data_IF_742592411319
#
_entry.id   IF_742592411319
#
_cell.length_a   1.000
_cell.length_b   1.000
_cell.length_c   1.000
_cell.angle_alpha   90.00
_cell.angle_beta   90.00
_cell.angle_gamma   90.00
#
_symmetry.space_group_name_H-M   'P 1'
#
loop_
_entity.id
_entity.type
_entity.pdbx_description
1 polymer ?
#
# COMPACT_ATOMS: atom_id res chain seq x y z
N UNK A 1 -5.75 -3.24 28.40
CA UNK A 1 -4.52 -2.66 27.83
C UNK A 1 -3.64 -3.78 27.27
N UNK A 2 -3.57 -3.46 26.07
CA UNK A 2 -2.80 -4.09 25.27
C UNK A 2 -1.62 -3.70 25.04
N UNK A 3 -0.04 -4.61 25.27
CA UNK A 3 0.96 -3.57 25.09
C UNK A 3 1.62 -3.60 23.96
N UNK A 4 2.22 -2.79 23.63
CA UNK A 4 2.47 -2.16 22.28
C UNK A 4 4.04 -2.84 22.63
N UNK A 5 4.39 -4.34 22.18
CA UNK A 5 5.56 -4.56 21.83
C UNK A 5 5.82 -4.65 20.14
N UNK A 6 6.82 -4.05 20.19
CA UNK A 6 7.57 -3.97 18.37
C UNK A 6 8.33 -2.63 18.15
N UNK A 7 8.91 -1.87 18.62
CA UNK A 7 9.91 -0.97 18.46
C UNK A 7 11.27 -1.59 17.95
N UNK A 8 11.71 -1.49 16.35
CA UNK A 8 13.38 -1.58 16.73
C UNK A 8 14.37 0.04 16.86
N UNK A 9 14.19 0.01 17.86
CA UNK A 9 15.51 0.84 18.53
C UNK A 9 15.45 2.47 17.86
N UNK A 10 14.72 2.49 17.01
CA UNK A 10 14.57 3.95 16.90
C UNK A 10 13.61 5.07 17.12
N UNK A 11 14.50 5.91 17.52
CA UNK A 11 13.48 7.24 18.14
C UNK A 11 12.12 7.48 17.74
N UNK A 12 10.74 7.58 18.25
CA UNK A 12 9.44 7.35 17.58
C UNK A 12 9.08 9.08 17.49
N UNK A 13 9.49 9.69 17.88
CA UNK A 13 9.77 10.95 17.47
C UNK A 13 9.63 11.80 18.87
N UNK A 14 9.38 13.24 19.17
CA UNK A 14 8.50 13.68 20.82
C UNK A 14 7.25 13.65 20.54
N UNK A 15 6.57 13.29 21.63
CA UNK A 15 5.21 13.28 22.02
C UNK A 15 4.75 12.13 21.62
N UNK A 16 5.64 10.93 21.37
CA UNK A 16 4.56 9.62 20.80
C UNK A 16 3.09 8.99 21.53
N UNK A 17 3.60 9.29 22.96
CA UNK A 17 3.00 8.38 24.20
C UNK A 17 1.12 9.29 23.98
N UNK A 18 1.86 10.48 23.89
CA UNK A 18 0.57 11.95 24.02
C UNK A 18 -0.15 11.81 22.84
N UNK A 19 0.42 11.66 21.72
CA UNK A 19 -0.07 11.51 20.36
C UNK A 19 -1.05 9.83 20.07
N UNK A 20 -0.50 9.32 20.67
CA UNK A 20 -1.35 7.89 20.95
C UNK A 20 -2.78 7.97 21.62
N UNK A 21 -2.28 8.82 23.07
CA UNK A 21 -3.33 8.89 23.87
C UNK A 21 -4.52 10.02 23.13
N UNK A 22 -4.02 10.77 22.66
CA UNK A 22 -4.56 11.71 21.61
C UNK A 22 -5.66 10.98 20.86
N UNK A 23 -5.12 10.04 19.90
CA UNK A 23 -5.38 9.08 18.48
C UNK A 23 -6.56 8.22 19.27
N UNK A 24 -6.26 7.60 20.33
CA UNK A 24 -7.15 6.79 21.12
C UNK A 24 -8.59 7.55 21.10
N UNK A 25 -8.32 8.66 21.56
CA UNK A 25 -9.44 10.03 22.04
C UNK A 25 -10.18 10.23 20.99
N UNK A 26 -9.75 10.54 19.67
CA UNK A 26 -10.26 11.38 18.96
C UNK A 26 -10.68 9.83 17.98
N UNK A 27 -10.58 8.97 17.83
CA UNK A 27 -10.93 7.73 17.28
C UNK A 27 -12.12 7.56 18.28
N UNK A 28 -11.99 7.55 19.03
CA UNK A 28 -13.07 7.48 20.05
C UNK A 28 -14.62 8.05 20.11
N UNK A 29 -14.15 9.60 19.63
CA UNK A 29 -14.83 11.04 19.83
C UNK A 29 -15.60 10.80 18.37
N UNK A 30 -15.02 10.88 17.56
CA UNK A 30 -15.24 11.00 15.66
C UNK A 30 -15.74 9.61 15.12
N UNK A 31 -15.52 8.12 16.07
CA UNK A 31 -16.13 7.03 15.82
C UNK A 31 -15.50 6.70 14.57
N UNK A 32 -14.60 6.77 14.42
CA UNK A 32 -12.92 6.51 13.75
C UNK A 32 -12.45 5.16 13.68
N UNK A 33 -12.63 3.96 13.00
CA UNK A 33 -11.77 2.91 13.17
C UNK A 33 -9.92 3.09 13.75
N UNK A 34 -10.03 2.77 14.78
CA UNK A 34 -8.52 2.72 15.34
C UNK A 34 -7.63 1.53 14.76
N UNK A 35 -8.23 0.90 13.85
CA UNK A 35 -7.05 -0.28 12.93
C UNK A 35 -7.54 -0.46 11.78
N UNK A 36 -8.36 0.72 11.00
CA UNK A 36 -8.93 0.21 9.69
C UNK A 36 -8.86 1.86 9.02
N UNK A 37 -8.15 1.85 7.67
CA UNK A 37 -8.41 3.02 6.97
C UNK A 37 -9.66 2.67 5.30
N UNK A 38 -10.72 3.63 5.57
CA UNK A 38 -10.80 3.47 4.07
C UNK A 38 -10.83 3.78 3.05
N UNK A 39 -9.86 5.24 3.18
CA UNK A 39 -9.46 5.74 2.38
C UNK A 39 -7.91 6.67 2.48
N UNK A 40 -7.62 7.50 1.48
CA UNK A 40 -6.20 8.07 1.87
C UNK A 40 -5.84 8.83 3.11
N UNK A 41 -6.96 9.52 3.38
CA UNK A 41 -7.14 10.56 4.64
C UNK A 41 -7.12 9.58 5.89
N UNK A 42 -8.13 9.09 6.07
CA UNK A 42 -8.02 8.16 6.87
C UNK A 42 -6.30 7.09 7.51
N UNK A 43 -5.39 6.94 6.27
CA UNK A 43 -4.48 6.53 5.73
C UNK A 43 -3.33 7.48 7.09
N UNK A 44 -3.70 8.83 5.99
CA UNK A 44 -2.95 10.20 6.45
C UNK A 44 -3.06 10.20 7.95
N UNK A 45 -4.35 10.13 8.54
CA UNK A 45 -4.38 10.42 9.89
C UNK A 45 -4.12 9.29 10.91
N UNK A 46 -4.32 8.32 10.22
CA UNK A 46 -3.26 7.07 11.15
C UNK A 46 -1.80 7.54 11.45
N UNK A 47 -1.14 8.13 10.37
CA UNK A 47 0.15 8.30 10.62
C UNK A 47 0.70 9.31 11.32
N UNK A 48 0.06 10.64 10.96
CA UNK A 48 -0.21 11.93 11.87
C UNK A 48 0.07 11.50 13.30
N UNK A 49 -1.07 10.77 13.64
CA UNK A 49 -1.32 10.16 14.96
C UNK A 49 -0.45 9.12 15.29
N UNK A 50 0.62 8.68 14.69
CA UNK A 50 1.32 7.72 15.05
C UNK A 50 1.57 6.36 15.82
N UNK A 51 0.04 6.03 14.95
CA UNK A 51 -0.31 4.36 14.67
C UNK A 51 0.75 3.87 14.24
N UNK A 52 1.13 2.25 14.90
CA UNK A 52 2.23 1.61 14.31
C UNK A 52 1.32 0.63 13.07
N UNK A 53 0.19 0.28 12.90
CA UNK A 53 0.04 -0.09 11.66
C UNK A 53 -1.64 0.29 11.00
N UNK A 54 -2.02 0.42 9.87
CA UNK A 54 -3.24 0.32 9.61
C UNK A 54 -3.91 -0.69 8.64
N UNK A 55 -5.15 -1.53 8.72
CA UNK A 55 -5.56 -2.45 8.04
C UNK A 55 -6.48 -1.28 7.07
N UNK A 56 -6.13 -1.23 5.42
CA UNK A 56 -6.88 -0.90 4.53
C UNK A 56 -8.16 -2.02 4.68
N UNK A 57 -8.98 -1.25 3.91
CA UNK A 57 -10.64 -1.44 4.17
C UNK A 57 -11.40 -1.12 2.98
N UNK A 58 -12.98 -0.68 2.87
CA UNK A 58 -13.47 0.13 2.28
C UNK A 58 -13.41 0.36 0.70
N UNK A 59 -13.16 1.68 0.63
CA UNK A 59 -12.79 1.92 -0.67
C UNK A 59 -11.70 1.60 -1.23
N UNK A 60 -10.59 2.27 -0.28
CA UNK A 60 -8.81 2.13 -0.53
C UNK A 60 -8.57 0.52 -1.02
N UNK A 61 -9.07 -0.19 -0.12
CA UNK A 61 -9.14 -2.21 -0.53
C UNK A 61 -9.79 -2.54 -1.52
N UNK A 62 -10.69 -1.85 -1.87
CA UNK A 62 -11.10 -1.88 -3.24
C UNK A 62 -10.36 -1.72 -4.57
N UNK A 63 -10.21 -0.34 -4.13
CA UNK A 63 -8.79 -0.10 -5.20
C UNK A 63 -7.74 -1.02 -5.86
N UNK A 64 -7.17 -1.34 -4.72
CA UNK A 64 -6.27 -2.53 -4.39
C UNK A 64 -6.66 -3.95 -5.22
N UNK A 65 -7.79 -3.86 -5.14
CA UNK A 65 -8.36 -4.91 -5.36
C UNK A 65 -8.40 -4.88 -7.28
N UNK A 66 -8.49 -3.85 -7.69
CA UNK A 66 -8.87 -3.68 -8.69
C UNK A 66 -7.95 -3.06 -9.48
N UNK A 67 -7.13 -2.69 -9.24
CA UNK A 67 -5.76 -2.83 -9.75
C UNK A 67 -5.42 -3.68 -10.63
N UNK A 68 -5.03 -2.84 -12.08
CA UNK A 68 -4.47 -3.80 -13.60
C UNK A 68 -2.97 -4.66 -12.98
N UNK A 69 -2.15 -4.20 -12.15
CA UNK A 69 -1.13 -4.99 -11.86
C UNK A 69 -1.51 -6.40 -11.08
N UNK A 70 -2.18 -6.15 -9.65
CA UNK A 70 -3.16 -7.13 -9.06
C UNK A 70 -4.19 -8.37 -10.24
N UNK A 71 -4.51 -7.45 -11.08
CA UNK A 71 -5.51 -8.51 -12.09
C UNK A 71 -4.97 -9.23 -13.18
N UNK A 72 -3.57 -8.97 -13.79
CA UNK A 72 -2.53 -9.33 -14.35
C UNK A 72 -2.30 -9.95 -13.83
N UNK A 73 -1.66 -10.13 -12.54
CA UNK A 73 -1.30 -10.96 -11.78
C UNK A 73 -1.52 -12.49 -11.56
N UNK A 74 -2.91 -12.22 -10.91
CA UNK A 74 -4.28 -13.14 -10.76
C UNK A 74 -4.26 -14.01 -11.80
N UNK A 75 -4.29 -13.35 -13.05
CA UNK A 75 -4.45 -13.80 -14.55
C UNK A 75 -3.41 -14.83 -14.36
N UNK A 76 -1.98 -14.74 -14.71
CA UNK A 76 -0.89 -15.42 -14.19
C UNK A 76 -1.26 -16.81 -13.00
N UNK A 77 -1.21 -16.34 -11.96
CA UNK A 77 -1.59 -17.29 -11.23
C UNK A 77 -2.29 -18.18 -11.45
N UNK A 78 -3.55 -18.06 -12.05
CA UNK A 78 -4.90 -19.00 -12.22
C UNK A 78 -4.27 -19.72 -13.23
N UNK A 79 -3.84 -19.35 -13.96
CA UNK A 79 -3.69 -19.93 -15.58
C UNK A 79 -2.30 -21.46 -14.90
N UNK A 80 -1.25 -20.74 -14.71
CA UNK A 80 -0.63 -21.57 -13.72
C UNK A 80 -1.65 -23.20 -12.87
N UNK A 81 -2.24 -22.62 -12.18
CA UNK A 81 -2.66 -23.62 -11.30
C UNK A 81 -4.21 -24.81 -12.19
N UNK A 82 -4.69 -23.62 -13.36
CA UNK A 82 -5.22 -24.54 -14.00
C UNK A 82 -4.66 -25.39 -15.08
N UNK A 83 -3.35 -25.34 -15.28
CA UNK A 83 -2.16 -26.12 -16.36
C UNK A 83 -1.62 -27.51 -15.03
N UNK A 84 -1.74 -27.53 -14.01
CA UNK A 84 -1.04 -28.35 -13.16
C UNK A 84 -1.96 -29.49 -13.26
N UNK A 85 -1.19 -31.22 -13.44
CA UNK A 85 -2.03 -32.54 -13.17
C UNK A 85 -2.78 -32.53 -12.44
N UNK A 86 -2.74 -31.93 -11.22
CA UNK A 86 -3.82 -32.71 -10.32
C UNK A 86 -4.58 -31.76 -10.23
N UNK A 87 -4.96 -30.44 -10.87
CA UNK A 87 -6.38 -29.60 -10.78
C UNK A 87 -7.60 -30.75 -11.54
N UNK A 88 -8.72 -30.16 -10.51
CA UNK A 88 -9.56 -30.36 -10.54
C UNK A 88 -9.99 -32.40 -9.89
N UNK A 89 -8.78 -32.83 -9.88
CA UNK A 89 -8.59 -34.55 -9.48
C UNK A 89 -8.50 -34.26 -7.74
N UNK A 90 -7.50 -33.44 -7.05
CA UNK A 90 -7.98 -33.31 -5.46
C UNK A 90 -8.16 -32.00 -5.46
N UNK A 91 -8.17 -31.72 -4.08
CA UNK A 91 -7.68 -30.26 -3.40
C UNK A 91 -6.39 -29.78 -3.42
N UNK A 92 -5.93 -29.06 -3.90
CA UNK A 92 -4.43 -28.29 -3.63
C UNK A 92 -4.60 -27.51 -2.69
N UNK A 93 -3.88 -27.03 -2.31
CA UNK A 93 -3.36 -26.06 -1.00
C UNK A 93 -1.69 -25.93 -1.02
N UNK A 94 -1.02 -24.85 -1.41
CA UNK A 94 -0.27 -24.22 -1.69
C UNK A 94 0.20 -22.79 -1.63
N UNK A 95 1.17 -22.47 -1.46
CA UNK A 95 1.86 -21.24 -1.52
C UNK A 95 2.38 -20.17 -3.43
N UNK A 96 1.89 -19.02 -3.56
CA UNK A 96 2.81 -18.55 -4.77
C UNK A 96 4.12 -17.73 -3.97
N UNK A 97 5.24 -17.97 -4.43
CA UNK A 97 6.21 -16.71 -4.26
C UNK A 97 5.81 -15.46 -4.00
N UNK A 98 6.26 -14.62 -3.24
CA UNK A 98 5.83 -12.90 -3.21
C UNK A 98 6.46 -12.68 -4.05
N UNK A 99 5.73 -11.48 -4.94
CA UNK A 99 5.87 -11.13 -5.81
C UNK A 99 6.15 -9.52 -5.87
N UNK A 100 6.84 -8.46 -6.33
CA UNK A 100 6.90 -7.20 -6.00
C UNK A 100 5.85 -6.64 -7.06
N UNK A 101 5.05 -5.82 -7.15
CA UNK A 101 4.05 -4.97 -7.92
C UNK A 101 4.16 -3.65 -7.51
N UNK A 102 3.71 -2.68 -8.39
CA UNK A 102 3.66 -1.11 -8.75
C UNK A 102 2.22 -1.38 -8.48
N UNK A 103 1.62 -0.86 -7.86
CA UNK A 103 -0.02 0.13 -7.85
C UNK A 103 0.07 1.54 -8.00
N UNK A 104 -1.28 1.90 -8.32
CA UNK A 104 -1.68 3.31 -8.70
C UNK A 104 -1.28 3.60 -10.41
N UNK A 105 -0.75 2.62 -11.11
CA UNK A 105 -0.57 2.76 -12.11
C UNK A 105 1.26 2.92 -12.81
N UNK A 106 1.17 2.94 -13.99
CA UNK A 106 2.41 3.01 -14.44
C UNK A 106 2.95 4.84 -15.07
N UNK A 107 4.03 5.48 -14.43
CA UNK A 107 4.41 6.52 -14.76
C UNK A 107 4.59 6.60 -16.47
N UNK A 108 4.55 8.25 -17.27
CA UNK A 108 4.77 8.18 -18.37
C UNK A 108 6.56 7.64 -18.49
N UNK A 109 7.03 7.39 -19.87
CA UNK A 109 8.57 6.97 -20.00
C UNK A 109 9.57 8.28 -19.90
N UNK A 110 10.62 8.69 -19.37
CA UNK A 110 11.07 9.81 -19.62
C UNK A 110 11.77 10.39 -18.42
N UNK A 111 12.49 11.03 -18.07
CA UNK A 111 12.70 11.56 -17.07
C UNK A 111 11.89 12.51 -16.21
N UNK A 112 12.23 12.08 -14.93
CA UNK A 112 10.87 13.14 -13.28
C UNK A 112 10.68 14.37 -13.48
N UNK A 113 11.78 14.53 -13.32
CA UNK A 113 12.20 16.21 -13.49
C UNK A 113 11.67 17.15 -14.73
N UNK A 114 11.69 16.55 -15.85
CA UNK A 114 10.85 16.98 -17.24
C UNK A 114 9.31 17.16 -17.17
N UNK A 115 9.02 15.70 -16.39
CA UNK A 115 7.63 15.81 -16.49
C UNK A 115 6.94 16.60 -15.30
N UNK A 116 7.90 16.83 -13.95
CA UNK A 116 7.72 17.99 -13.09
C UNK A 116 7.24 19.07 -13.36
N UNK A 117 8.54 19.46 -14.59
CA UNK A 117 8.82 21.06 -14.96
C UNK A 117 7.79 21.26 -15.64
N UNK A 118 8.05 20.20 -16.78
CA UNK A 118 6.61 20.80 -18.18
C UNK A 118 5.21 20.33 -17.91
N UNK A 119 4.94 20.85 -16.12
CA UNK A 119 3.47 20.29 -15.56
C UNK A 119 2.33 20.93 -16.60
N UNK A 120 2.27 21.83 -17.49
CA UNK A 120 1.36 22.24 -18.83
C UNK A 120 1.65 21.18 -19.79
N UNK A 121 2.40 20.27 -20.04
CA UNK A 121 2.11 18.99 -20.39
C UNK A 121 1.08 17.97 -19.83
N UNK A 122 0.64 17.92 -18.53
CA UNK A 122 0.03 17.10 -17.94
C UNK A 122 -1.43 16.38 -18.57
N UNK A 123 -1.71 17.06 -19.63
CA UNK A 123 -2.81 16.70 -20.69
C UNK A 123 -2.93 15.62 -21.79
N UNK A 124 -1.23 15.91 -21.73
CA UNK A 124 -0.65 15.48 -23.52
C UNK A 124 0.27 14.25 -22.85
N UNK A 125 1.71 14.91 -22.80
CA UNK A 125 2.49 13.84 -22.70
C UNK A 125 2.97 13.00 -21.26
N UNK A 126 2.78 13.66 -20.37
CA UNK A 126 2.84 13.28 -19.43
C UNK A 126 1.58 12.94 -18.45
N UNK A 127 0.45 12.54 -19.10
CA UNK A 127 -1.30 12.21 -18.27
C UNK A 127 -0.81 11.07 -17.94
N UNK A 128 -0.02 10.18 -17.91
CA UNK A 128 -0.27 8.42 -17.14
C UNK A 128 0.54 9.18 -15.67
N UNK A 129 1.75 10.02 -15.56
CA UNK A 129 2.66 10.20 -14.46
C UNK A 129 1.61 11.33 -13.63
N UNK A 130 0.79 12.22 -14.42
CA UNK A 130 -0.11 12.34 -13.54
C UNK A 130 -1.56 12.33 -13.04
N UNK A 131 -1.87 11.21 -14.33
CA UNK A 131 -2.74 10.40 -13.13
C UNK A 131 -2.06 9.30 -12.39
N UNK A 132 -1.08 8.89 -12.31
CA UNK A 132 -0.64 8.28 -11.46
C UNK A 132 -0.12 8.68 -9.83
N UNK A 133 0.29 10.24 -10.08
CA UNK A 133 0.08 10.75 -8.90
C UNK A 133 -1.11 11.16 -8.58
N UNK A 134 -2.57 11.62 -8.61
CA UNK A 134 -3.42 11.33 -8.52
C UNK A 134 -4.27 10.12 -7.53
N UNK A 135 -3.57 8.80 -7.93
CA UNK A 135 -4.15 7.49 -7.35
C UNK A 135 -3.55 7.65 -6.20
N UNK A 136 -4.48 7.67 -5.57
CA UNK A 136 -4.34 7.11 -3.45
C UNK A 136 -3.45 6.08 -3.40
N UNK A 137 -3.48 4.92 -4.17
CA UNK A 137 -2.51 3.52 -4.01
C UNK A 137 -1.11 4.02 -3.87
N UNK A 138 -0.96 5.00 -4.88
CA UNK A 138 0.60 5.95 -5.31
C UNK A 138 0.94 6.44 -3.41
N UNK A 139 0.29 6.69 -3.53
CA UNK A 139 0.76 7.21 -1.93
C UNK A 139 0.58 6.53 -0.53
N UNK A 140 -0.44 5.62 -0.72
CA UNK A 140 -0.86 4.49 0.11
C UNK A 140 0.06 3.16 0.60
N UNK A 141 0.34 2.30 -0.78
CA UNK A 141 0.77 1.18 -0.86
C UNK A 141 2.04 1.14 -2.28
N UNK A 142 2.60 1.85 -2.79
CA UNK A 142 2.65 2.60 -4.37
C UNK A 142 3.63 0.93 -4.51
N UNK A 143 4.76 0.47 -3.88
CA UNK A 143 5.71 -0.39 -4.51
C UNK A 143 5.58 -1.66 -3.24
N UNK A 144 5.10 -2.59 -3.59
CA UNK A 144 4.83 -3.67 -2.54
C UNK A 144 5.24 -5.18 -2.82
N UNK A 145 5.66 -5.70 -2.08
CA UNK A 145 5.64 -7.41 -1.98
C UNK A 145 4.45 -8.13 -1.60
N UNK A 146 3.49 -8.82 -2.30
CA UNK A 146 2.20 -9.32 -1.75
C UNK A 146 2.69 -10.83 -2.11
N UNK A 147 2.17 -11.41 -0.74
CA UNK A 147 2.19 -12.46 -0.71
C UNK A 147 0.84 -13.61 -1.16
N UNK A 148 0.54 -14.47 -1.62
CA UNK A 148 -0.34 -15.12 -2.12
C UNK A 148 -0.51 -16.45 -1.65
N UNK A 149 -1.20 -16.64 -0.92
CA UNK A 149 -1.65 -18.90 -0.99
C UNK A 149 -2.79 -19.04 -2.14
N UNK A 150 -2.99 -20.36 -2.29
CA UNK A 150 -4.36 -20.95 -3.14
C UNK A 150 -4.84 -22.00 -2.52
N UNK A 151 -6.02 -21.92 -2.58
CA UNK A 151 -6.74 -23.37 -2.70
C UNK A 151 -7.62 -23.41 -3.57
N UNK A 152 -7.26 -24.42 -4.44
CA UNK A 152 -7.71 -24.61 -6.22
C UNK A 152 -8.60 -26.57 -5.13
N UNK A 153 -10.16 -26.25 -5.61
CA UNK A 153 -10.87 -27.87 -4.94
C UNK A 153 -10.83 -28.56 -6.22
N UNK A 154 -11.48 -30.02 -6.22
CA UNK A 154 -12.09 -30.58 -7.24
C UNK A 154 -13.49 -29.57 -8.04
N UNK A 155 -14.14 -29.29 -7.72
CA UNK A 155 -14.71 -28.38 -8.53
C UNK A 155 -14.56 -27.30 -9.92
N UNK A 156 -12.69 -27.07 -9.36
CA UNK A 156 -12.25 -26.31 -10.49
C UNK A 156 -12.36 -25.05 -9.88
N UNK A 157 -12.99 -24.34 -8.27
CA UNK A 157 -12.89 -23.49 -7.88
C UNK A 157 -11.42 -23.36 -7.09
N UNK A 158 -10.92 -21.74 -7.51
CA UNK A 158 -9.45 -21.31 -7.03
C UNK A 158 -9.68 -20.38 -5.98
N UNK A 159 -9.54 -20.16 -4.81
CA UNK A 159 -9.57 -19.47 -3.77
C UNK A 159 -8.28 -18.46 -3.46
N UNK A 160 -7.77 -17.42 -3.93
CA UNK A 160 -6.81 -16.81 -3.92
C UNK A 160 -6.85 -15.90 -2.30
N UNK A 161 -5.57 -15.71 -1.88
CA UNK A 161 -5.90 -15.32 -0.29
C UNK A 161 -4.24 -14.32 -0.19
N UNK A 162 -4.52 -13.11 -0.45
CA UNK A 162 -3.63 -12.40 -0.83
C UNK A 162 -3.21 -11.48 1.08
N UNK A 163 -2.28 -11.04 0.96
CA UNK A 163 -2.22 -9.92 1.65
C UNK A 163 -0.57 -9.56 1.45
N UNK A 164 -0.34 -8.01 1.67
CA UNK A 164 0.70 -7.34 1.61
C UNK A 164 0.84 -6.44 2.76
N UNK A 165 2.10 -5.56 3.51
CA UNK A 165 2.72 -4.87 4.63
C UNK A 165 3.24 -3.99 3.57
N UNK A 166 3.25 -2.80 3.53
CA UNK A 166 3.97 -1.72 2.93
C UNK A 166 4.59 -0.74 4.71
N UNK A 167 5.86 -0.41 4.23
CA UNK A 167 5.80 1.21 5.06
C UNK A 167 5.74 2.83 4.26
N UNK A 168 4.59 2.87 5.21
CA UNK A 168 4.68 4.64 4.71
C UNK A 168 5.64 5.53 5.36
N UNK A 169 6.74 5.47 4.57
CA UNK A 169 7.60 6.16 4.40
C UNK A 169 7.88 7.59 3.41
N UNK A 170 7.69 8.93 3.57
CA UNK A 170 7.33 9.75 2.97
C UNK A 170 9.00 10.39 2.95
N UNK A 171 10.23 9.60 3.58
CA UNK A 171 11.33 10.58 3.48
C UNK A 171 12.13 10.53 2.18
N UNK A 172 12.97 11.05 1.59
CA UNK A 172 13.84 10.96 0.68
C UNK A 172 14.85 10.11 1.40
N UNK A 173 15.39 9.33 0.25
CA UNK A 173 15.93 8.24 -0.40
C UNK A 173 17.54 8.28 -0.89
N UNK A 174 18.11 9.35 -0.22
CA UNK A 174 19.62 10.02 -1.21
C UNK A 174 20.53 9.14 -1.30
N UNK A 175 20.79 9.10 -2.80
CA UNK A 175 21.91 7.81 -3.10
C UNK A 175 21.19 6.31 -3.67
N UNK A 176 20.05 5.69 -2.94
CA UNK A 176 19.38 4.62 -3.74
C UNK A 176 18.31 5.43 -4.81
N UNK A 177 17.66 6.41 -4.68
CA UNK A 177 16.50 6.94 -5.27
C UNK A 177 16.96 8.46 -6.04
N UNK A 178 16.01 8.70 -7.44
CA UNK A 178 16.16 10.15 -8.02
C UNK A 178 16.03 10.72 -7.04
N UNK A 179 17.70 11.89 -7.67
CA UNK A 179 17.28 13.22 -7.06
C UNK A 179 15.80 13.95 -6.76
N UNK A 180 14.83 13.48 -7.86
CA UNK A 180 13.85 14.08 -8.21
C UNK A 180 12.51 12.96 -6.91
N UNK A 181 12.64 11.89 -7.00
CA UNK A 181 12.43 11.27 -5.59
C UNK A 181 12.53 12.23 -4.60
N UNK A 182 13.51 12.29 -4.06
CA UNK A 182 14.12 12.65 -2.99
C UNK A 182 13.78 14.11 -3.10
N UNK A 183 13.88 15.32 -3.82
CA UNK A 183 13.47 16.59 -3.79
C UNK A 183 11.89 16.07 -3.51
N UNK A 184 11.05 15.69 -4.55
CA UNK A 184 9.09 15.53 -3.93
C UNK A 184 9.21 15.20 -2.69
N UNK A 185 9.95 13.70 -1.92
CA UNK A 185 10.17 14.01 -0.43
C UNK A 185 10.16 14.49 0.43
N UNK A 186 11.41 15.31 0.08
CA UNK A 186 11.99 16.23 0.43
C UNK A 186 11.32 17.37 1.12
N UNK A 187 9.98 17.85 0.16
CA UNK A 187 9.01 18.94 0.41
C UNK A 187 8.04 18.59 1.10
N UNK A 188 7.44 17.32 0.66
CA UNK A 188 6.28 16.46 1.16
C UNK A 188 6.67 15.61 2.48
N UNK A 189 7.39 14.95 2.76
CA UNK A 189 8.23 14.60 3.67
C UNK A 189 8.41 15.52 4.69
N UNK A 190 9.49 16.43 4.33
CA UNK A 190 9.58 17.65 5.49
C UNK A 190 8.01 17.97 6.06
N UNK A 191 7.14 18.84 5.40
CA UNK A 191 5.69 18.90 5.77
C UNK A 191 5.00 17.65 6.26
N UNK A 192 5.32 16.28 6.06
CA UNK A 192 4.57 15.52 6.74
C UNK A 192 5.22 14.93 7.87
N UNK A 193 6.41 15.41 8.19
CA UNK A 193 7.29 13.99 9.31
C UNK A 193 7.42 15.15 9.94
N UNK A 194 8.15 16.49 9.62
CA UNK A 194 8.74 18.08 10.57
C UNK A 194 7.70 18.58 10.60
N UNK A 195 6.68 19.11 10.09
CA UNK A 195 5.22 20.19 10.38
C UNK A 195 4.06 19.19 10.80
N UNK A 196 3.61 18.16 10.24
CA UNK A 196 2.45 17.77 10.52
C UNK A 196 2.52 16.30 11.73
N UNK A 197 4.24 15.61 11.94
CA UNK A 197 4.61 14.84 12.83
C UNK A 197 4.28 13.32 12.67
N UNK A 198 3.90 13.22 10.76
CA UNK A 198 3.62 11.89 10.54
C UNK A 198 4.53 10.73 10.41
N UNK A 199 4.22 9.82 11.07
CA UNK A 199 4.93 8.59 11.56
C UNK A 199 5.48 7.71 10.50
N UNK A 200 6.87 7.43 10.65
CA UNK A 200 7.69 7.04 9.72
C UNK A 200 7.89 5.34 9.56
N UNK A 201 7.48 4.79 10.71
CA UNK A 201 6.52 3.70 10.72
C UNK A 201 5.49 2.71 10.60
N UNK A 202 4.99 3.68 10.23
CA UNK A 202 3.34 3.29 9.62
C UNK A 202 3.13 2.25 8.45
N UNK A 203 2.76 1.00 9.62
CA UNK A 203 2.72 -0.35 8.40
C UNK A 203 1.60 -0.60 8.02
N UNK A 204 1.17 0.04 6.32
CA UNK A 204 -0.64 0.09 6.03
C UNK A 204 0.15 -1.75 5.24
N UNK A 205 -1.28 -2.69 6.12
CA UNK A 205 -1.56 -3.67 5.31
C UNK A 205 -2.93 -3.95 4.97
N UNK A 206 -3.15 -4.70 4.01
CA UNK A 206 -4.28 -4.92 3.25
C UNK A 206 -4.16 -7.00 2.83
N UNK A 207 -5.69 -6.58 3.49
CA UNK A 207 -5.37 -8.55 3.09
C UNK A 207 -7.31 -8.76 2.68
N UNK A 208 -7.04 -9.79 1.26
CA UNK A 208 -8.22 -9.77 1.03
C UNK A 208 -8.53 -11.30 0.49
N UNK A 209 -9.24 -11.74 -0.04
CA UNK A 209 -9.63 -13.02 -1.00
C UNK A 209 -10.48 -12.99 -1.94
N UNK A 210 -10.03 -13.81 -2.99
CA UNK A 210 -11.05 -13.80 -4.36
C UNK A 210 -11.42 -15.21 -4.64
N UNK A 211 -12.31 -15.29 -4.84
CA UNK A 211 -12.89 -16.68 -5.47
C UNK A 211 -13.02 -16.57 -6.80
N UNK A 212 -12.78 -17.65 -7.64
CA UNK A 212 -12.41 -17.84 -9.57
C UNK A 212 -12.76 -19.50 -9.73
N UNK A 213 -13.63 -18.97 -10.65
CA UNK A 213 -13.68 -20.74 -11.47
C UNK A 213 -12.95 -20.97 -12.61
#
# INVERSE_FOLDING_TARGET
MTEFRNYYGTDPGWGTDARRALFNAACKYLGINPTQAENIFGVGFHSILQSSSVQLSGEILNKVKKDLAILNKQREIVTEIKKRNDYKIKKIIDKVLPFGIQLGGQRARGEMWRQALEFWKWRTEYSATWEMAFDELTWAVRSVNVNCNYIADSNGYITLFYNLTDTLDLRPSWGNRSMEYNAICCVLGFMYHDVLGGSDELQVKANWKTIIK
#
